data_IF_151729788652
#
_entry.id   IF_151729788652
#
_cell.length_a   1.000
_cell.length_b   1.000
_cell.length_c   1.000
_cell.angle_alpha   90.00
_cell.angle_beta   90.00
_cell.angle_gamma   90.00
#
_symmetry.space_group_name_H-M   'P 1'
#
loop_
_entity.id
_entity.type
_entity.pdbx_description
1 polymer ?
#
# COMPACT_ATOMS: atom_id res chain seq x y z
N UNK A 1 -8.62 21.36 22.84
CA UNK A 1 -8.69 20.43 22.27
C UNK A 1 -9.16 21.06 20.83
N UNK A 2 -7.97 21.06 19.49
CA UNK A 2 -8.48 21.61 18.16
C UNK A 2 -9.15 20.39 17.49
N UNK A 3 -10.25 20.51 17.12
CA UNK A 3 -11.07 19.52 16.43
C UNK A 3 -9.91 19.65 14.94
N UNK A 4 -9.67 18.54 14.85
CA UNK A 4 -8.57 18.65 12.93
C UNK A 4 -9.62 18.59 12.37
N UNK A 5 -10.11 19.50 11.53
CA UNK A 5 -10.89 19.14 10.49
C UNK A 5 -9.99 18.86 8.89
N UNK A 6 -9.99 17.59 8.85
CA UNK A 6 -9.03 17.14 7.86
C UNK A 6 -9.33 17.25 6.68
N UNK A 7 -8.65 17.51 5.52
CA UNK A 7 -9.33 17.27 3.86
C UNK A 7 -8.94 16.26 3.29
N UNK A 8 -10.14 15.47 2.97
CA UNK A 8 -9.71 14.29 2.39
C UNK A 8 -9.67 14.71 0.71
N UNK A 9 -8.56 14.75 0.07
CA UNK A 9 -8.21 14.95 -1.58
C UNK A 9 -8.65 13.62 -2.23
N UNK A 10 -9.74 14.00 -3.01
CA UNK A 10 -10.30 13.32 -4.56
C UNK A 10 -9.87 13.39 -5.66
N UNK A 11 -9.39 12.85 -5.83
CA UNK A 11 -8.18 13.01 -7.28
C UNK A 11 -9.40 12.42 -8.34
N UNK A 12 -9.68 13.32 -9.63
CA UNK A 12 -10.11 12.42 -10.92
C UNK A 12 -8.72 11.56 -10.84
N UNK A 13 -9.40 10.53 -12.47
CA UNK A 13 -8.84 9.55 -12.61
C UNK A 13 -8.02 9.81 -13.28
N UNK A 14 -6.52 8.71 -12.24
CA UNK A 14 -5.52 9.29 -13.39
C UNK A 14 -4.85 8.16 -13.97
N UNK A 15 -4.59 8.29 -15.26
CA UNK A 15 -4.32 7.06 -15.91
C UNK A 15 -2.72 6.52 -15.83
N UNK A 16 -2.47 7.31 -14.97
CA UNK A 16 -0.57 6.36 -14.30
C UNK A 16 -1.01 5.16 -13.38
N UNK A 17 -1.95 5.19 -12.82
CA UNK A 17 -2.23 4.64 -11.87
C UNK A 17 -2.48 2.49 -12.70
N UNK A 18 -2.57 2.70 -13.81
CA UNK A 18 -2.84 1.29 -14.32
C UNK A 18 -1.15 1.40 -14.92
N UNK A 19 -0.42 2.10 -15.04
CA UNK A 19 1.05 2.08 -15.41
C UNK A 19 1.32 1.22 -14.44
N UNK A 20 1.74 2.23 -13.26
CA UNK A 20 2.24 1.67 -11.91
C UNK A 20 1.69 0.25 -11.44
N UNK A 21 0.18 0.19 -11.14
CA UNK A 21 -0.09 -1.05 -11.51
C UNK A 21 0.83 -2.19 -11.96
N UNK A 22 1.18 -1.71 -13.36
CA UNK A 22 1.74 -2.87 -13.76
C UNK A 22 2.98 -3.02 -13.66
N UNK A 23 3.94 -2.06 -13.44
CA UNK A 23 5.19 -1.68 -12.82
C UNK A 23 5.50 -2.68 -11.74
N UNK A 24 4.47 -2.23 -10.52
CA UNK A 24 4.97 -3.76 -9.20
C UNK A 24 4.05 -4.84 -9.86
N UNK A 25 3.23 -4.79 -10.43
CA UNK A 25 3.03 -6.35 -11.17
C UNK A 25 4.43 -7.22 -11.51
N UNK A 26 5.23 -6.25 -12.62
CA UNK A 26 6.06 -7.09 -12.78
C UNK A 26 7.45 -7.65 -12.39
N UNK A 27 7.44 -5.99 -10.98
CA UNK A 27 8.66 -6.39 -10.16
C UNK A 27 8.16 -7.49 -9.16
N UNK A 28 6.86 -8.06 -8.40
CA UNK A 28 6.32 -8.58 -7.69
C UNK A 28 6.51 -10.10 -8.68
N UNK A 29 6.00 -10.46 -9.81
CA UNK A 29 5.97 -11.27 -10.90
C UNK A 29 7.87 -11.96 -10.96
N UNK A 30 8.73 -10.57 -11.24
CA UNK A 30 10.55 -11.28 -11.23
C UNK A 30 10.92 -12.04 -9.86
N UNK A 31 10.21 -11.18 -8.72
CA UNK A 31 10.61 -12.15 -7.27
C UNK A 31 10.24 -13.45 -7.15
N UNK A 32 8.61 -13.41 -6.87
CA UNK A 32 8.30 -14.90 -6.88
C UNK A 32 7.54 -16.06 -7.91
N UNK A 33 7.81 -15.22 -9.03
CA UNK A 33 7.55 -16.12 -10.33
C UNK A 33 6.17 -17.67 -9.89
N UNK A 34 6.48 -18.27 -10.26
CA UNK A 34 5.77 -20.07 -10.42
C UNK A 34 5.07 -19.62 -9.23
N UNK A 35 5.15 -18.88 -7.83
CA UNK A 35 4.20 -19.22 -6.79
C UNK A 35 3.10 -18.46 -6.71
N UNK A 36 2.71 -17.50 -7.63
CA UNK A 36 1.75 -16.31 -7.93
C UNK A 36 0.87 -17.48 -8.38
N UNK A 37 -0.15 -17.31 -8.08
CA UNK A 37 -1.71 -17.88 -8.47
C UNK A 37 -2.48 -17.08 -9.30
N UNK A 38 -2.27 -15.34 -8.76
CA UNK A 38 -3.17 -14.01 -9.41
C UNK A 38 -2.51 -13.01 -9.04
N UNK A 39 -2.22 -11.90 -9.96
CA UNK A 39 -1.92 -10.64 -9.60
C UNK A 39 -3.18 -9.78 -10.04
N UNK A 40 -3.95 -8.86 -9.21
CA UNK A 40 -5.41 -8.28 -9.68
C UNK A 40 -4.80 -6.51 -9.14
N UNK A 41 -5.45 -5.84 -10.21
CA UNK A 41 -5.19 -4.62 -9.43
C UNK A 41 -6.91 -4.18 -8.82
N UNK A 42 -6.84 -3.60 -7.81
CA UNK A 42 -7.89 -3.87 -6.88
C UNK A 42 -8.20 -2.60 -6.26
N UNK A 43 -9.50 -2.03 -6.33
CA UNK A 43 -9.92 -0.64 -5.29
C UNK A 43 -10.13 0.22 -6.57
N UNK A 44 -10.61 1.34 -6.16
CA UNK A 44 -11.53 2.64 -6.88
C UNK A 44 -9.90 2.89 -8.29
N UNK A 45 -8.81 2.71 -7.60
CA UNK A 45 -7.58 3.25 -8.79
C UNK A 45 -7.52 2.17 -9.45
N UNK A 46 -8.55 1.03 -9.52
CA UNK A 46 -8.06 0.22 -11.08
C UNK A 46 -9.75 0.23 -11.78
N UNK A 47 -10.42 1.42 -11.81
CA UNK A 47 -11.59 1.11 -11.79
C UNK A 47 -11.46 2.58 -12.82
N UNK A 48 -11.31 2.41 -14.37
CA UNK A 48 -11.16 3.67 -15.39
C UNK A 48 -12.07 5.07 -15.42
N UNK A 49 -12.14 6.20 -15.02
CA UNK A 49 -12.99 7.06 -14.97
C UNK A 49 -13.47 7.32 -13.98
N UNK A 50 -12.95 6.39 -12.81
CA UNK A 50 -13.54 6.35 -11.24
C UNK A 50 -12.53 7.91 -10.38
N UNK A 51 -12.65 8.15 -9.67
CA UNK A 51 -12.28 9.44 -8.76
C UNK A 51 -11.59 8.41 -7.89
N UNK A 52 -10.45 8.49 -7.28
CA UNK A 52 -10.04 7.56 -6.07
C UNK A 52 -9.30 8.74 -5.33
N UNK A 53 -8.62 7.86 -4.02
CA UNK A 53 -7.25 8.20 -3.00
C UNK A 53 -6.54 7.77 -3.50
N UNK A 54 -5.31 8.00 -3.90
CA UNK A 54 -3.93 7.28 -4.44
C UNK A 54 -3.32 6.56 -3.27
N UNK A 55 -3.43 5.81 -2.39
CA UNK A 55 -3.43 5.49 -1.32
C UNK A 55 -1.93 4.55 -1.74
N UNK A 56 -1.43 3.97 -3.00
CA UNK A 56 -0.39 3.53 -2.64
C UNK A 56 0.78 4.13 -2.66
N UNK A 57 0.49 5.24 -3.41
CA UNK A 57 1.40 6.05 -3.86
C UNK A 57 1.95 7.01 -2.77
N UNK A 58 1.02 7.50 -1.68
CA UNK A 58 1.46 7.75 -0.67
C UNK A 58 1.97 7.31 0.51
N UNK A 59 1.38 6.04 0.31
CA UNK A 59 2.47 4.83 1.45
C UNK A 59 3.96 4.51 0.74
N UNK A 60 4.15 4.77 -0.51
CA UNK A 60 5.68 4.52 -1.56
C UNK A 60 6.15 5.59 -0.86
N UNK A 61 5.99 6.58 -0.82
CA UNK A 61 6.52 8.17 -1.03
C UNK A 61 7.09 8.46 0.48
N UNK A 62 6.13 7.82 1.59
CA UNK A 62 6.78 8.10 2.67
C UNK A 62 7.53 6.84 3.10
N UNK A 63 7.69 5.73 2.32
CA UNK A 63 8.71 4.88 3.46
C UNK A 63 9.71 4.92 2.50
N UNK A 64 9.85 6.17 1.43
CA UNK A 64 11.18 6.35 0.44
C UNK A 64 11.69 7.33 1.29
N UNK A 65 11.04 8.28 1.81
CA UNK A 65 11.23 9.90 2.51
C UNK A 65 11.96 9.05 4.01
N UNK A 66 11.12 8.00 4.64
CA UNK A 66 11.41 7.52 6.24
C UNK A 66 12.16 6.27 5.84
N UNK A 67 13.49 6.73 6.61
CA UNK A 67 14.16 5.44 5.95
C UNK A 67 13.48 4.62 7.84
N UNK A 68 13.95 4.73 8.78
CA UNK A 68 13.13 4.96 9.94
C UNK A 68 12.17 3.55 10.11
N UNK A 69 11.13 4.29 9.28
CA UNK A 69 9.76 3.50 9.10
C UNK A 69 9.86 2.17 8.48
N UNK A 70 10.58 2.32 7.05
CA UNK A 70 10.83 1.60 5.90
C UNK A 70 11.41 0.29 6.83
N UNK A 71 12.99 0.43 7.87
CA UNK A 71 12.85 -0.81 8.58
C UNK A 71 12.10 -1.59 9.21
N UNK A 72 11.41 -0.68 10.19
CA UNK A 72 10.01 -1.32 10.93
C UNK A 72 9.23 -1.61 10.13
N UNK A 73 9.04 -1.06 8.90
CA UNK A 73 7.86 -2.12 8.05
C UNK A 73 8.75 -3.55 7.55
N UNK A 74 10.08 -3.18 7.18
CA UNK A 74 10.77 -3.96 6.36
C UNK A 74 10.60 -6.04 7.67
N UNK A 75 10.87 -5.27 8.73
CA UNK A 75 11.27 -6.20 10.18
C UNK A 75 9.78 -6.95 10.66
N UNK A 76 9.07 -5.98 10.36
CA UNK A 76 7.03 -6.43 10.47
C UNK A 76 7.13 -7.57 9.38
N UNK A 77 7.69 -7.16 8.02
CA UNK A 77 7.01 -8.52 7.27
C UNK A 77 7.72 -9.65 7.60
N UNK A 78 8.79 -9.77 7.36
CA UNK A 78 9.74 -10.60 8.06
C UNK A 78 9.04 -11.56 9.18
N UNK A 79 8.63 -10.95 10.24
CA UNK A 79 8.23 -11.34 11.81
C UNK A 79 6.98 -12.37 11.18
N UNK A 80 6.22 -11.51 10.22
CA UNK A 80 4.91 -12.23 10.46
C UNK A 80 5.11 -12.90 8.95
N UNK A 81 6.13 -13.17 8.21
CA UNK A 81 6.15 -14.22 6.96
C UNK A 81 6.42 -15.73 8.05
N UNK A 82 7.38 -15.34 9.32
CA UNK A 82 7.68 -16.34 10.08
C UNK A 82 6.73 -17.50 10.93
N UNK A 83 5.61 -16.22 11.35
CA UNK A 83 4.55 -16.22 11.99
C UNK A 83 3.29 -17.10 11.37
N UNK A 84 3.08 -16.61 9.60
CA UNK A 84 1.72 -16.42 9.06
C UNK A 84 2.23 -17.21 8.32
N UNK A 85 3.71 -18.15 8.42
CA UNK A 85 3.92 -19.15 7.04
C UNK A 85 3.29 -19.85 5.86
N UNK A 86 2.46 -20.17 6.61
CA UNK A 86 1.17 -20.99 5.55
C UNK A 86 -0.47 -20.05 5.21
N UNK A 87 -0.32 -19.32 6.09
CA UNK A 87 -1.67 -18.45 5.88
C UNK A 87 -1.47 -17.08 5.55
N UNK A 88 -1.71 -16.89 4.61
CA UNK A 88 -1.31 -15.70 2.95
C UNK A 88 -2.54 -14.71 3.50
N UNK A 89 -3.53 -15.10 4.42
CA UNK A 89 -4.63 -14.05 4.57
C UNK A 89 -4.03 -13.46 5.57
N UNK A 90 -3.87 -14.01 6.50
CA UNK A 90 -3.19 -13.68 8.17
C UNK A 90 -2.52 -12.74 7.99
N UNK A 91 -1.63 -13.23 7.47
CA UNK A 91 -0.50 -12.05 6.83
C UNK A 91 -0.69 -11.13 6.24
N UNK A 92 -1.65 -11.00 5.50
CA UNK A 92 -2.11 -9.59 4.81
C UNK A 92 -3.03 -8.79 5.44
N UNK A 93 -4.01 -9.63 6.88
CA UNK A 93 -4.57 -8.75 7.69
C UNK A 93 -3.60 -8.81 9.02
N UNK A 94 -2.55 -9.39 9.16
CA UNK A 94 -1.67 -8.70 9.90
C UNK A 94 -0.63 -7.79 10.05
N UNK A 95 -0.84 -6.78 8.69
CA UNK A 95 0.05 -5.52 8.06
C UNK A 95 -0.86 -4.71 8.67
N UNK A 96 -2.02 -5.03 8.33
CA UNK A 96 -2.90 -3.37 7.53
C UNK A 96 -3.02 -2.50 8.98
N UNK A 97 -3.09 -2.76 10.27
CA UNK A 97 -2.98 -1.89 11.29
C UNK A 97 -1.92 -0.89 10.90
N UNK A 98 -0.72 -1.28 10.70
CA UNK A 98 0.72 -0.79 10.37
C UNK A 98 0.51 0.14 9.07
N UNK A 99 0.12 -0.52 8.30
CA UNK A 99 -0.33 0.09 6.84
C UNK A 99 -1.02 1.30 7.09
N UNK A 100 -2.46 1.13 7.53
CA UNK A 100 -3.47 2.31 8.10
C UNK A 100 -2.65 2.98 9.12
N UNK A 101 -1.95 3.15 9.85
CA UNK A 101 -0.95 3.72 10.47
C UNK A 101 0.13 4.90 10.00
N UNK A 102 0.43 4.63 8.95
CA UNK A 102 1.60 5.18 7.85
C UNK A 102 0.25 5.77 7.35
N UNK A 103 -0.36 5.42 6.66
CA UNK A 103 -1.81 6.46 5.39
C UNK A 103 -2.30 7.18 6.75
N UNK A 104 -2.45 7.06 8.04
CA UNK A 104 -3.08 8.17 8.79
C UNK A 104 -1.68 9.30 9.16
N UNK A 105 -0.64 8.88 9.06
CA UNK A 105 0.40 9.98 9.72
C UNK A 105 0.65 10.83 8.01
N UNK A 106 0.32 9.80 6.98
CA UNK A 106 0.65 10.71 5.80
C UNK A 106 -0.72 11.47 5.38
N UNK A 107 -2.15 11.05 5.28
CA UNK A 107 -3.19 11.95 4.94
C UNK A 107 -3.24 12.86 6.10
N UNK A 108 -2.71 13.08 7.66
CA UNK A 108 -3.10 13.71 8.69
C UNK A 108 -2.08 14.67 9.13
N UNK A 109 -0.54 14.80 8.58
CA UNK A 109 0.56 15.93 8.52
C UNK A 109 0.14 16.54 7.40
N UNK A 110 -0.50 17.71 7.55
CA UNK A 110 -0.15 18.97 6.81
C UNK A 110 -0.65 20.03 7.52
#
# INVERSE_FOLDING_TARGET
MAEKTRIIEIMSYNPEWKMEFKKIKIMIESYIGDLILRIEHVGSTSVEGLAAKPIIDILRDYLSANEAVRKEYEELKYRLAENYRYNIDGYCEAKTDFVKGILNKTLYIN
#
